data_IF_471868558433
#
_entry.id   IF_471868558433
#
_cell.length_a   1.000
_cell.length_b   1.000
_cell.length_c   1.000
_cell.angle_alpha   90.00
_cell.angle_beta   90.00
_cell.angle_gamma   90.00
#
_symmetry.space_group_name_H-M   'P 1'
#
loop_
_entity.id
_entity.type
_entity.pdbx_description
1 polymer ?
#
# COMPACT_ATOMS: atom_id res chain seq x y z
N UNK A 1 5.13 6.40 -27.58
CA UNK A 1 4.78 7.60 -26.86
C UNK A 1 4.49 7.26 -25.52
N UNK A 2 2.91 6.76 -25.40
CA UNK A 2 2.09 6.93 -24.20
C UNK A 2 2.94 5.79 -22.57
N UNK A 3 3.65 4.89 -23.05
CA UNK A 3 4.43 4.13 -22.16
C UNK A 3 5.13 4.83 -21.14
N UNK A 4 6.02 5.85 -21.71
CA UNK A 4 7.07 6.97 -21.47
C UNK A 4 6.56 7.67 -20.46
N UNK A 5 5.00 8.25 -20.28
CA UNK A 5 4.27 8.55 -19.14
C UNK A 5 3.88 7.81 -18.34
N UNK A 6 3.96 6.81 -18.78
CA UNK A 6 3.38 5.60 -17.48
C UNK A 6 4.37 5.66 -16.38
N UNK A 7 6.05 5.82 -16.91
CA UNK A 7 7.30 5.25 -16.07
C UNK A 7 7.46 7.08 -15.05
N UNK A 8 6.84 7.67 -15.76
CA UNK A 8 7.08 8.99 -14.71
C UNK A 8 6.13 9.47 -13.71
N UNK A 9 5.18 8.36 -13.69
CA UNK A 9 4.57 8.43 -12.19
C UNK A 9 4.61 8.15 -11.29
N UNK A 10 5.42 9.11 -10.06
CA UNK A 10 5.70 8.67 -8.31
C UNK A 10 4.97 7.22 -8.24
N UNK A 11 3.72 7.21 -8.54
CA UNK A 11 3.00 6.16 -8.05
C UNK A 11 4.06 4.85 -9.02
N UNK A 12 4.16 4.99 -9.68
CA UNK A 12 4.55 3.86 -10.84
C UNK A 12 6.50 3.52 -10.07
N UNK A 13 6.65 4.46 -9.87
CA UNK A 13 8.03 4.62 -9.61
C UNK A 13 8.48 3.68 -8.11
N UNK A 14 7.40 4.15 -6.81
CA UNK A 14 7.10 3.43 -5.99
C UNK A 14 6.85 2.15 -5.59
N UNK A 15 5.96 1.32 -6.70
CA UNK A 15 5.26 0.51 -6.87
C UNK A 15 6.23 -0.62 -6.76
N UNK A 16 5.62 -1.73 -6.23
CA UNK A 16 6.74 -3.03 -5.53
C UNK A 16 6.33 -3.91 -7.20
N UNK A 17 7.20 -4.83 -7.43
CA UNK A 17 7.56 -5.63 -8.86
C UNK A 17 6.40 -6.99 -8.61
N UNK A 18 5.84 -6.64 -9.98
CA UNK A 18 4.73 -7.68 -9.52
C UNK A 18 5.16 -9.19 -9.68
N UNK A 19 6.29 -9.30 -9.87
CA UNK A 19 6.69 -10.88 -9.74
C UNK A 19 7.11 -11.44 -8.68
N UNK A 20 6.55 -10.16 -7.27
CA UNK A 20 6.56 -11.08 -5.91
C UNK A 20 5.37 -11.65 -5.57
N UNK A 21 4.53 -11.38 -6.36
CA UNK A 21 3.37 -12.30 -5.91
C UNK A 21 3.39 -13.10 -6.46
N UNK A 22 4.01 -13.36 -8.31
CA UNK A 22 3.99 -14.39 -8.86
C UNK A 22 4.49 -15.69 -7.64
N UNK A 23 5.57 -15.34 -7.27
CA UNK A 23 6.47 -15.99 -6.91
C UNK A 23 6.04 -17.01 -5.52
N UNK A 24 5.09 -15.84 -4.53
CA UNK A 24 4.20 -16.31 -3.73
C UNK A 24 2.94 -17.26 -4.06
N UNK A 25 2.63 -16.89 -5.30
CA UNK A 25 1.58 -17.72 -6.22
C UNK A 25 2.44 -18.84 -6.62
N UNK A 26 3.25 -19.38 -6.83
CA UNK A 26 4.29 -20.30 -7.36
C UNK A 26 4.32 -21.60 -5.94
N UNK A 27 4.88 -20.99 -4.96
CA UNK A 27 5.05 -21.36 -3.96
C UNK A 27 4.02 -22.08 -3.29
N UNK A 28 2.74 -21.21 -3.18
CA UNK A 28 1.62 -21.70 -2.52
C UNK A 28 1.36 -23.05 -3.56
N UNK A 29 1.44 -22.99 -4.84
CA UNK A 29 0.26 -24.03 -5.31
C UNK A 29 1.54 -25.21 -5.54
N UNK A 30 2.48 -25.12 -5.30
CA UNK A 30 3.47 -26.24 -5.57
C UNK A 30 3.59 -26.95 -3.97
N UNK A 31 3.23 -26.36 -2.76
CA UNK A 31 3.87 -26.62 -1.85
C UNK A 31 2.75 -27.85 -1.36
N UNK A 32 3.39 -28.96 -0.79
CA UNK A 32 2.26 -29.92 -0.66
C UNK A 32 1.95 -30.06 1.21
N UNK A 33 2.00 -28.67 1.72
CA UNK A 33 1.53 -28.33 2.83
C UNK A 33 0.87 -26.81 2.26
N UNK A 34 -0.41 -26.65 2.05
CA UNK A 34 -0.65 -25.20 1.67
C UNK A 34 -1.20 -24.11 3.29
N UNK A 35 -0.98 -22.82 3.44
CA UNK A 35 -0.85 -22.22 4.67
C UNK A 35 -2.35 -21.07 3.96
N UNK A 36 -3.01 -20.58 5.09
CA UNK A 36 -4.35 -19.92 5.01
C UNK A 36 -3.69 -18.55 4.49
N UNK A 37 -2.83 -18.43 4.60
CA UNK A 37 -2.27 -16.61 4.70
C UNK A 37 -0.83 -16.77 4.05
N UNK A 38 -0.47 -16.20 2.62
CA UNK A 38 0.56 -16.07 1.79
C UNK A 38 0.76 -14.61 1.86
N UNK A 39 2.13 -14.01 2.14
CA UNK A 39 1.99 -12.89 2.58
C UNK A 39 3.21 -12.37 1.27
N UNK A 40 3.24 -11.45 0.09
CA UNK A 40 4.08 -11.11 -1.00
C UNK A 40 5.10 -9.80 -0.75
N UNK A 41 6.30 -10.51 -1.00
CA UNK A 41 7.08 -9.16 -0.50
C UNK A 41 7.05 -9.26 1.01
N UNK A 42 8.54 -8.21 0.97
CA UNK A 42 8.92 -7.54 2.25
C UNK A 42 7.67 -6.21 2.97
N UNK A 43 7.23 -5.59 2.33
CA UNK A 43 6.28 -4.83 2.94
C UNK A 43 5.15 -5.87 3.70
N UNK A 44 4.36 -6.55 2.59
CA UNK A 44 3.30 -7.20 3.36
C UNK A 44 3.71 -7.65 5.03
N UNK A 45 5.04 -8.48 5.06
CA UNK A 45 5.83 -9.42 5.92
C UNK A 45 6.11 -8.22 7.60
N UNK A 46 7.02 -7.27 7.12
CA UNK A 46 7.61 -6.43 7.78
C UNK A 46 6.91 -5.10 7.99
N UNK A 47 6.03 -4.73 7.73
CA UNK A 47 5.02 -3.00 7.51
C UNK A 47 3.49 -3.38 7.82
N UNK A 48 3.11 -4.14 7.00
CA UNK A 48 1.72 -4.57 6.81
C UNK A 48 1.29 -5.46 7.92
N UNK A 49 1.76 -6.62 8.17
CA UNK A 49 1.70 -7.34 9.48
C UNK A 49 1.84 -7.05 10.90
N UNK A 50 2.95 -6.06 11.38
CA UNK A 50 2.64 -5.33 12.65
C UNK A 50 1.68 -4.31 12.79
N UNK A 51 1.58 -3.55 11.85
CA UNK A 51 0.75 -2.31 11.81
C UNK A 51 -0.62 -3.18 11.81
N UNK A 52 -1.05 -4.65 11.39
CA UNK A 52 -2.48 -5.32 12.00
C UNK A 52 -2.67 -5.82 13.43
N UNK A 53 -1.59 -5.91 13.98
CA UNK A 53 -1.21 -6.54 15.11
C UNK A 53 -0.88 -5.52 16.01
N UNK A 54 -0.58 -4.52 15.85
CA UNK A 54 -0.31 -3.02 17.09
C UNK A 54 -1.86 -2.61 17.20
N UNK A 55 -1.35 -1.91 18.60
CA UNK A 55 -2.51 -1.56 19.20
C UNK A 55 -3.43 0.08 18.20
N UNK A 56 -4.19 0.04 18.33
CA UNK A 56 -5.36 1.16 17.18
C UNK A 56 -4.32 2.44 17.31
N UNK A 57 -4.46 2.97 18.48
CA UNK A 57 -3.44 4.14 18.60
C UNK A 57 -2.23 4.22 18.25
N UNK A 58 -1.68 3.33 17.90
CA UNK A 58 -0.21 3.57 17.07
C UNK A 58 -0.27 3.46 15.43
N UNK A 59 -1.46 2.62 14.90
CA UNK A 59 -1.84 2.91 13.50
C UNK A 59 -2.21 3.95 13.59
N UNK A 60 -3.64 4.80 14.22
CA UNK A 60 -4.20 6.03 14.00
C UNK A 60 -3.09 7.09 13.79
N UNK A 61 -2.01 6.84 15.10
CA UNK A 61 -0.42 7.73 14.86
C UNK A 61 0.19 7.96 13.72
N UNK A 62 0.37 6.31 13.01
CA UNK A 62 1.10 6.25 12.08
C UNK A 62 0.34 7.20 10.36
N UNK A 63 -0.93 6.59 10.42
CA UNK A 63 -1.75 7.14 9.44
C UNK A 63 -2.32 8.88 9.41
N UNK A 64 -1.91 9.21 10.61
CA UNK A 64 -2.36 10.28 10.52
C UNK A 64 -0.71 11.46 10.56
N UNK A 65 0.16 10.43 10.76
CA UNK A 65 1.34 11.06 10.45
C UNK A 65 1.52 11.23 8.78
N UNK A 66 1.60 9.86 8.23
CA UNK A 66 1.35 10.26 6.62
C UNK A 66 0.35 11.07 5.95
N UNK A 67 -1.06 10.63 6.26
CA UNK A 67 -2.18 10.92 5.21
C UNK A 67 -2.24 13.07 5.90
N UNK A 68 -1.81 13.07 6.89
CA UNK A 68 -1.95 14.68 7.11
C UNK A 68 -1.18 16.09 6.23
N UNK A 69 0.05 15.34 5.66
CA UNK A 69 0.65 15.83 5.14
C UNK A 69 -0.31 16.35 3.45
N UNK A 70 -0.68 15.43 3.25
CA UNK A 70 -1.04 16.03 1.48
C UNK A 70 -2.51 16.27 1.26
N UNK A 71 -3.55 15.59 2.45
CA UNK A 71 -5.17 15.88 2.13
C UNK A 71 -5.23 16.97 3.41
N UNK A 72 -5.19 18.15 2.14
CA UNK A 72 -6.35 19.47 2.07
C UNK A 72 -7.13 19.16 1.43
N UNK A 73 -8.52 19.00 1.98
CA UNK A 73 -9.42 19.12 0.80
C UNK A 73 -9.88 20.33 -0.35
N UNK A 74 -10.32 20.13 -1.32
CA UNK A 74 -9.47 21.10 -2.00
C UNK A 74 -11.40 21.71 -2.55
N UNK A 75 -12.45 21.88 -1.49
CA UNK A 75 -13.37 22.37 -1.40
C UNK A 75 -14.13 22.76 -0.28
N UNK A 76 -13.19 23.80 0.36
CA UNK A 76 -14.26 24.67 1.17
C UNK A 76 -14.10 26.00 0.58
N UNK A 77 -14.44 26.62 -0.70
CA UNK A 77 -13.84 28.02 -0.83
C UNK A 77 -15.23 28.21 -0.88
N UNK A 78 -16.41 27.38 -1.37
CA UNK A 78 -17.98 27.95 -2.29
C UNK A 78 -18.84 27.65 -0.76
N UNK A 79 -18.02 27.85 0.20
CA UNK A 79 -19.45 27.39 1.11
C UNK A 79 -20.16 28.85 1.66
N UNK A 80 -19.64 29.58 1.26
CA UNK A 80 -20.06 31.32 2.08
C UNK A 80 -20.45 32.44 1.21
N UNK A 81 -21.21 31.47 0.27
CA UNK A 81 -21.73 32.99 -0.42
C UNK A 81 -23.48 32.79 -0.80
N UNK A 82 -24.12 32.83 0.56
CA UNK A 82 -25.40 33.62 0.28
C UNK A 82 -25.39 34.69 -0.04
#
# INVERSE_FOLDING_TARGET
>A
VQAKNISENFLYRHSEDPNKVLEVLEHAVLNCKPEIRYRPGWQSKYFFLPLSMAPVWLTDFIVNRTTFSHVKPADVRNQHIE
#
